data_IF_547061335023
#
_entry.id   IF_547061335023
#
_cell.length_a   1.000
_cell.length_b   1.000
_cell.length_c   1.000
_cell.angle_alpha   90.00
_cell.angle_beta   90.00
_cell.angle_gamma   90.00
#
_symmetry.space_group_name_H-M   'P 1'
#
loop_
_entity.id
_entity.type
_entity.pdbx_description
1 polymer ?
#
# COMPACT_ATOMS: atom_id res chain seq x y z
N UNK A 1 -14.55 -3.32 -13.14
CA UNK A 1 -15.09 -2.71 -11.01
C UNK A 1 -16.43 -2.75 -11.16
N UNK A 2 -16.53 -3.76 -9.95
CA UNK A 2 -18.36 -3.42 -9.17
C UNK A 2 -18.46 -3.21 -8.11
N UNK A 3 -19.84 -2.40 -8.10
CA UNK A 3 -19.86 -1.63 -7.28
C UNK A 3 -21.45 -1.80 -6.45
N UNK A 4 -21.00 -1.61 -5.04
CA UNK A 4 -21.95 -2.33 -4.29
C UNK A 4 -22.33 -1.22 -3.18
N UNK A 5 -23.48 -1.02 -2.76
CA UNK A 5 -23.87 -0.20 -1.42
C UNK A 5 -24.34 -1.04 -0.32
N UNK A 6 -23.48 -1.27 0.83
CA UNK A 6 -23.48 -2.36 1.59
C UNK A 6 -23.91 -1.57 2.77
N UNK A 7 -25.22 -1.88 3.78
CA UNK A 7 -25.25 -1.38 4.48
C UNK A 7 -24.56 -1.60 6.08
N UNK A 8 -24.45 -1.84 7.06
CA UNK A 8 -23.94 -1.85 8.87
C UNK A 8 -24.59 -3.61 8.87
N UNK A 9 -23.75 -4.24 8.84
CA UNK A 9 -24.80 -5.51 9.22
C UNK A 9 -24.79 -6.39 8.12
N UNK A 10 -24.40 -5.81 6.75
CA UNK A 10 -24.65 -7.12 5.67
C UNK A 10 -23.40 -7.50 5.40
N UNK A 11 -23.00 -8.61 5.11
CA UNK A 11 -22.09 -9.35 4.37
C UNK A 11 -22.17 -9.31 2.65
N UNK A 12 -21.04 -9.39 2.36
CA UNK A 12 -20.69 -9.72 1.01
C UNK A 12 -19.74 -11.03 0.83
N UNK A 13 -19.90 -11.97 0.23
CA UNK A 13 -19.30 -13.40 -0.11
C UNK A 13 -18.75 -13.23 -1.40
N UNK A 14 -17.05 -13.11 -1.77
CA UNK A 14 -16.14 -13.02 -2.83
C UNK A 14 -16.14 -14.50 -3.26
N UNK A 15 -16.91 -15.07 -4.36
CA UNK A 15 -16.49 -16.61 -4.29
C UNK A 15 -16.60 -17.40 -3.40
N UNK A 16 -15.48 -18.00 -3.32
CA UNK A 16 -15.95 -19.38 -2.69
C UNK A 16 -14.74 -19.05 -1.26
N UNK A 17 -14.04 -18.26 -1.16
CA UNK A 17 -12.41 -17.76 -1.11
C UNK A 17 -12.78 -16.84 0.60
N UNK A 18 -13.55 -16.10 0.43
CA UNK A 18 -13.72 -14.93 1.52
C UNK A 18 -15.20 -14.27 1.36
N UNK A 19 -15.38 -13.89 2.91
CA UNK A 19 -16.80 -13.22 3.26
C UNK A 19 -16.12 -11.83 3.41
N UNK A 20 -16.92 -10.38 3.37
CA UNK A 20 -16.77 -9.17 4.21
C UNK A 20 -17.96 -8.70 4.60
N UNK A 21 -17.66 -8.19 5.86
CA UNK A 21 -18.54 -7.99 6.77
C UNK A 21 -18.39 -6.46 7.01
N UNK A 22 -19.63 -5.16 7.16
CA UNK A 22 -19.44 -4.12 7.78
C UNK A 22 -19.94 -4.14 8.82
N UNK A 23 -18.84 -4.02 9.98
CA UNK A 23 -19.45 -3.84 11.32
C UNK A 23 -19.85 -2.67 11.74
N UNK A 24 -18.98 -1.61 11.35
CA UNK A 24 -19.47 -0.34 11.87
C UNK A 24 -19.06 0.47 11.27
N UNK A 25 -19.43 1.82 10.94
CA UNK A 25 -19.12 3.31 10.43
C UNK A 25 -18.78 4.13 11.25
N UNK A 26 -17.69 5.29 11.24
CA UNK A 26 -17.17 6.51 11.62
C UNK A 26 -17.01 7.35 10.76
N UNK A 27 -18.05 7.94 10.72
CA UNK A 27 -17.13 9.40 10.02
C UNK A 27 -16.89 8.87 8.12
N UNK A 28 -15.74 9.20 8.15
CA UNK A 28 -15.01 8.65 7.05
C UNK A 28 -14.23 7.20 6.89
N UNK A 29 -14.40 6.62 7.95
CA UNK A 29 -14.11 5.41 7.98
C UNK A 29 -15.14 4.17 8.69
N UNK A 30 -14.61 2.56 8.17
CA UNK A 30 -15.44 1.65 8.06
C UNK A 30 -14.39 1.00 8.81
N UNK A 31 -15.12 0.18 9.54
CA UNK A 31 -14.69 -1.66 10.47
C UNK A 31 -15.13 -2.30 9.63
N UNK A 32 -14.09 -3.31 8.96
CA UNK A 32 -14.24 -4.44 8.24
C UNK A 32 -14.23 -5.69 8.89
N UNK A 33 -14.80 -6.79 9.04
CA UNK A 33 -14.53 -8.26 8.87
C UNK A 33 -14.07 -8.54 8.02
N UNK A 34 -13.29 -9.36 7.68
CA UNK A 34 -12.64 -10.53 7.00
C UNK A 34 -12.61 -11.83 7.09
N UNK A 35 -13.30 -12.59 6.82
CA UNK A 35 -13.43 -14.39 6.71
C UNK A 35 -13.28 -15.07 5.61
N UNK A 36 -11.39 -15.24 5.78
CA UNK A 36 -11.36 -15.88 4.45
C UNK A 36 -10.23 -16.41 5.22
N UNK A 37 -9.98 -17.66 4.36
CA UNK A 37 -8.75 -18.66 4.42
C UNK A 37 -7.62 -18.52 4.83
N UNK A 38 -6.60 -18.80 5.39
CA UNK A 38 -4.99 -18.51 5.59
C UNK A 38 -4.21 -18.41 4.50
N UNK A 39 -4.54 -18.80 3.47
CA UNK A 39 -3.98 -19.01 2.07
C UNK A 39 -4.13 -17.70 0.89
N UNK A 40 -5.18 -17.06 1.32
CA UNK A 40 -5.91 -15.72 0.88
C UNK A 40 -5.27 -14.73 1.59
N UNK A 41 -4.58 -13.70 0.78
CA UNK A 41 -3.56 -12.67 1.22
C UNK A 41 -4.37 -11.51 1.38
N UNK A 42 -4.49 -10.97 2.55
CA UNK A 42 -5.21 -9.61 2.58
C UNK A 42 -4.13 -8.79 3.26
N UNK A 43 -4.08 -7.61 2.27
CA UNK A 43 -3.32 -6.43 2.50
C UNK A 43 -3.80 -4.84 2.17
N UNK A 44 -3.83 -4.29 3.15
CA UNK A 44 -4.16 -2.50 3.40
C UNK A 44 -3.32 -1.68 2.37
N UNK A 45 -3.88 -1.79 1.15
CA UNK A 45 -3.89 -0.55 0.38
C UNK A 45 -3.70 0.67 0.33
N UNK A 46 -2.45 1.58 0.57
CA UNK A 46 -3.05 3.31 0.64
C UNK A 46 -2.65 3.65 -1.32
N UNK A 47 -3.64 3.56 -1.56
CA UNK A 47 -3.90 4.26 -3.07
C UNK A 47 -2.72 5.61 -3.26
N UNK A 48 -2.77 6.14 -2.18
CA UNK A 48 -2.05 7.86 -2.16
C UNK A 48 -0.36 7.78 -1.99
N UNK A 49 0.13 6.63 -1.08
CA UNK A 49 1.41 6.02 -0.68
C UNK A 49 1.75 5.61 -2.26
N UNK A 50 2.86 6.31 -3.22
CA UNK A 50 3.73 5.48 -4.02
C UNK A 50 4.65 4.69 -2.82
N UNK A 51 4.78 3.18 -3.14
CA UNK A 51 5.87 2.94 -2.89
C UNK A 51 7.48 4.03 -3.54
N UNK A 52 7.81 3.98 -2.12
CA UNK A 52 9.61 4.28 -1.80
C UNK A 52 10.15 3.10 -2.17
N UNK A 53 10.69 2.70 -2.93
CA UNK A 53 11.77 1.44 -3.73
C UNK A 53 13.11 1.85 -2.65
N UNK A 54 13.26 1.44 -1.61
CA UNK A 54 14.63 1.75 -0.98
C UNK A 54 15.63 0.62 -1.51
N UNK A 55 16.35 1.31 -3.29
CA UNK A 55 17.21 1.20 -3.44
C UNK A 55 18.07 1.97 -2.50
N UNK A 56 18.87 1.37 -1.67
CA UNK A 56 20.30 1.41 -0.81
C UNK A 56 21.31 1.73 -1.86
N UNK A 57 22.08 2.53 -2.22
CA UNK A 57 23.35 3.15 -2.01
C UNK A 57 23.95 4.53 -2.42
N UNK A 58 24.13 4.98 -1.04
CA UNK A 58 25.03 6.37 -0.89
C UNK A 58 26.39 6.31 -2.17
N UNK A 59 26.09 7.27 -2.87
CA UNK A 59 27.71 7.43 -3.49
C UNK A 59 27.36 8.65 -2.90
N UNK A 60 28.54 9.40 -1.92
CA UNK A 60 28.62 10.70 -1.80
C UNK A 60 29.99 10.59 -2.36
N UNK A 61 29.84 11.50 -3.36
CA UNK A 61 31.23 11.66 -4.06
C UNK A 61 31.80 13.26 -3.69
N UNK A 62 32.18 13.16 -2.77
CA UNK A 62 32.98 14.73 -2.63
C UNK A 62 34.61 13.79 -2.06
N UNK A 63 35.17 15.22 -2.38
CA UNK A 63 37.04 14.96 -2.58
C UNK A 63 37.40 14.48 -4.23
N UNK A 64 38.00 15.54 -4.67
CA UNK A 64 39.26 16.38 -4.91
C UNK A 64 39.48 16.95 -5.88
N UNK A 65 39.90 18.43 -4.86
CA UNK A 65 40.31 19.88 -5.54
C UNK A 65 42.14 19.36 -6.70
N UNK A 66 42.12 20.07 -7.25
CA UNK A 66 43.76 20.46 -7.85
C UNK A 66 44.54 19.40 -8.50
N UNK A 67 44.33 19.79 -10.00
CA UNK A 67 45.31 19.89 -10.31
C UNK A 67 45.55 19.91 -11.94
N UNK A 68 45.45 21.16 -13.10
CA UNK A 68 46.38 21.00 -13.83
C UNK A 68 45.82 22.59 -14.86
N UNK A 69 46.21 23.60 -14.59
CA UNK A 69 46.81 24.66 -15.07
C UNK A 69 47.82 23.94 -15.91
N UNK A 70 48.08 24.08 -16.95
CA UNK A 70 48.80 23.76 -17.91
C UNK A 70 48.07 23.04 -19.39
N UNK A 71 48.37 23.76 -20.62
CA UNK A 71 49.12 24.49 -21.18
C UNK A 71 48.40 24.83 -22.41
N UNK A 72 48.40 26.28 -23.23
CA UNK A 72 48.71 26.40 -24.66
C UNK A 72 46.86 26.23 -25.52
#
# INVERSE_FOLDING_TARGET
MLTLNVRIGETVRIGDAATVTVEQKSGQSVRLIFDADKSVPITIVDPTKKAVSWGLTGVRQEQQTESALKST
#
